data_IF_217039875576
#
_entry.id   IF_217039875576
#
_cell.length_a   1.000
_cell.length_b   1.000
_cell.length_c   1.000
_cell.angle_alpha   90.00
_cell.angle_beta   90.00
_cell.angle_gamma   90.00
#
_symmetry.space_group_name_H-M   'P 1'
#
loop_
_entity.id
_entity.type
_entity.pdbx_description
1 polymer ?
#
# COMPACT_ATOMS: atom_id res chain seq x y z
N UNK A 1 -25.54 11.84 31.87
CA UNK A 1 -24.52 10.79 32.43
C UNK A 1 -24.78 9.95 31.20
N UNK A 2 -24.00 9.74 29.97
CA UNK A 2 -24.02 8.76 29.82
C UNK A 2 -23.51 7.50 30.05
N UNK A 3 -24.42 6.66 30.17
CA UNK A 3 -24.26 5.22 31.15
C UNK A 3 -22.93 4.72 29.90
N UNK A 4 -22.00 4.30 30.65
CA UNK A 4 -20.73 3.32 30.07
C UNK A 4 -21.92 2.33 29.02
N UNK A 5 -21.42 2.58 27.99
CA UNK A 5 -21.78 1.38 26.71
C UNK A 5 -21.03 0.32 27.14
N UNK A 6 -21.89 -1.24 27.40
CA UNK A 6 -20.88 -2.60 27.63
C UNK A 6 -20.15 -3.05 26.06
N UNK A 7 -19.31 -2.28 26.10
CA UNK A 7 -17.95 -2.30 24.92
C UNK A 7 -17.50 -4.01 25.25
N UNK A 8 -17.40 -4.27 24.22
CA UNK A 8 -16.34 -5.89 23.97
C UNK A 8 -15.42 -5.37 24.70
N UNK A 9 -14.70 -6.66 25.15
CA UNK A 9 -13.26 -6.68 26.07
C UNK A 9 -12.20 -6.53 24.04
N UNK A 10 -11.17 -5.39 23.97
CA UNK A 10 -10.28 -5.30 23.35
C UNK A 10 -9.65 -6.69 22.70
N UNK A 11 -9.49 -7.39 23.84
CA UNK A 11 -9.09 -9.11 22.84
C UNK A 11 -10.07 -9.77 21.98
N UNK A 12 -11.76 -9.50 22.03
CA UNK A 12 -12.72 -9.90 21.54
C UNK A 12 -13.16 -8.73 19.96
N UNK A 13 -12.14 -7.50 20.47
CA UNK A 13 -12.79 -6.32 18.69
C UNK A 13 -11.39 -7.29 18.17
N UNK A 14 -10.01 -7.11 18.68
CA UNK A 14 -8.64 -7.06 17.90
C UNK A 14 -9.25 -8.85 17.16
N UNK A 15 -9.91 -10.05 17.88
CA UNK A 15 -10.06 -11.23 17.09
C UNK A 15 -10.88 -10.93 16.21
N UNK A 16 -11.88 -10.00 16.24
CA UNK A 16 -13.10 -9.86 15.12
C UNK A 16 -12.90 -9.29 14.03
N UNK A 17 -11.78 -7.96 14.18
CA UNK A 17 -10.92 -6.77 13.18
C UNK A 17 -9.80 -8.06 12.34
N UNK A 18 -9.46 -9.05 13.27
CA UNK A 18 -7.95 -9.70 12.53
C UNK A 18 -8.66 -11.03 11.69
N UNK A 19 -10.01 -11.37 11.71
CA UNK A 19 -10.50 -12.50 11.67
C UNK A 19 -11.46 -11.68 9.80
N UNK A 20 -11.76 -10.23 10.05
CA UNK A 20 -12.42 -9.94 9.01
C UNK A 20 -11.57 -9.60 8.26
N UNK A 21 -10.28 -8.90 8.51
CA UNK A 21 -8.99 -8.86 7.51
C UNK A 21 -8.65 -9.81 6.86
N UNK A 22 -8.35 -11.01 7.84
CA UNK A 22 -8.05 -12.43 7.05
C UNK A 22 -8.28 -12.62 6.03
N UNK A 23 -10.22 -12.87 5.88
CA UNK A 23 -10.88 -13.20 4.96
C UNK A 23 -11.11 -12.31 3.54
N UNK A 24 -10.80 -11.18 4.15
CA UNK A 24 -10.75 -10.24 2.65
C UNK A 24 -10.23 -10.38 1.89
N UNK A 25 -8.66 -10.89 2.16
CA UNK A 25 -7.41 -11.79 1.19
C UNK A 25 -8.15 -12.53 0.50
N UNK A 26 -7.95 -11.99 -1.11
CA UNK A 26 -8.45 -12.81 -1.95
C UNK A 26 -7.34 -12.63 -3.49
N UNK A 27 -7.45 -13.22 -4.52
CA UNK A 27 -7.03 -13.74 -5.43
C UNK A 27 -7.67 -13.65 -7.23
N UNK A 28 -6.83 -12.18 -7.47
CA UNK A 28 -7.51 -11.94 -8.80
C UNK A 28 -7.00 -12.33 -9.94
N UNK A 29 -7.08 -11.47 -11.15
CA UNK A 29 -5.76 -11.68 -12.25
C UNK A 29 -5.17 -10.18 -12.41
N UNK A 30 -5.32 -9.32 -11.86
CA UNK A 30 -4.44 -8.28 -11.25
C UNK A 30 -2.89 -9.08 -10.35
N UNK A 31 -3.47 -9.70 -8.68
CA UNK A 31 -2.84 -10.14 -8.06
C UNK A 31 -3.41 -10.58 -6.80
N UNK A 32 -2.97 -10.53 -5.52
CA UNK A 32 -3.44 -11.14 -4.15
C UNK A 32 -2.80 -9.69 -3.45
N UNK A 33 -4.30 -9.78 -3.24
CA UNK A 33 -4.67 -8.33 -1.95
C UNK A 33 -5.24 -8.70 -1.01
N UNK A 34 -5.39 -7.96 0.28
CA UNK A 34 -6.25 -7.88 1.26
C UNK A 34 -7.39 -6.65 0.52
N UNK A 35 -8.66 -6.79 0.46
CA UNK A 35 -9.32 -6.16 -0.40
C UNK A 35 -10.06 -5.04 0.99
N UNK A 36 -9.96 -3.76 0.05
CA UNK A 36 -10.75 -2.84 0.76
C UNK A 36 -12.19 -2.94 1.06
N UNK A 37 -13.05 -1.91 1.89
CA UNK A 37 -14.82 -2.87 2.32
C UNK A 37 -15.30 -2.37 0.86
N UNK A 38 -16.38 -2.94 0.55
CA UNK A 38 -17.24 -2.65 -1.24
C UNK A 38 -16.72 -2.57 -2.20
N UNK A 39 -15.45 -3.42 -2.30
CA UNK A 39 -14.81 -3.36 -3.61
C UNK A 39 -13.27 -4.36 -4.26
N UNK A 40 -13.67 -4.70 -5.21
CA UNK A 40 -12.59 -5.82 -5.85
C UNK A 40 -11.60 -5.02 -6.54
N UNK A 41 -11.63 -3.92 -6.29
CA UNK A 41 -10.40 -3.26 -6.77
C UNK A 41 -9.29 -2.88 -5.62
N UNK A 42 -8.05 -2.91 -6.20
CA UNK A 42 -6.90 -2.60 -5.31
C UNK A 42 -6.92 -0.83 -5.45
N UNK A 43 -6.76 -0.65 -4.25
CA UNK A 43 -6.50 0.71 -3.55
C UNK A 43 -5.03 0.92 -2.66
N UNK A 44 -4.15 1.54 -3.26
CA UNK A 44 -2.77 1.40 -2.43
C UNK A 44 -3.22 3.11 -1.62
N UNK A 45 -2.65 2.09 0.15
CA UNK A 45 -2.71 3.39 0.82
C UNK A 45 -3.97 4.26 1.17
N UNK A 46 -5.18 3.72 1.48
CA UNK A 46 -6.42 4.79 0.99
C UNK A 46 -7.26 3.60 2.18
N UNK A 47 -7.84 2.77 2.41
CA UNK A 47 -8.57 2.15 2.87
C UNK A 47 -8.36 0.82 2.81
N UNK A 48 -7.35 0.15 2.29
CA UNK A 48 -7.03 -1.14 2.55
C UNK A 48 -5.18 -1.21 1.94
N UNK A 49 -4.65 -1.42 0.97
CA UNK A 49 -3.00 -1.80 0.32
C UNK A 49 -2.27 -1.00 1.19
N UNK A 50 -1.66 -2.22 1.67
CA UNK A 50 -0.17 -1.47 2.75
C UNK A 50 -0.63 -0.92 3.84
N UNK A 51 -1.86 -0.94 4.59
CA UNK A 51 -2.33 -0.47 5.50
C UNK A 51 -2.89 -1.16 6.68
N UNK A 52 -3.76 -2.73 5.87
CA UNK A 52 -4.23 -3.63 6.17
C UNK A 52 -3.13 -4.80 6.41
N UNK A 53 -2.34 -4.59 5.54
CA UNK A 53 -0.87 -5.99 5.54
C UNK A 53 -0.35 -5.80 7.25
N UNK A 54 -0.09 -4.43 7.12
CA UNK A 54 1.09 -4.28 8.57
C UNK A 54 0.18 -4.97 9.75
N UNK A 55 -0.90 -4.52 10.28
CA UNK A 55 -1.68 -5.40 11.01
C UNK A 55 -1.76 -6.76 11.03
N UNK A 56 -1.83 -6.96 9.95
CA UNK A 56 -2.12 -8.84 9.48
C UNK A 56 -0.38 -9.60 9.61
N UNK A 57 0.76 -8.83 9.51
CA UNK A 57 2.08 -9.01 9.49
C UNK A 57 2.42 -9.01 10.81
N UNK A 58 1.95 -8.40 11.66
CA UNK A 58 2.13 -8.11 13.61
C UNK A 58 1.60 -9.53 13.97
N UNK A 59 0.35 -9.85 13.95
CA UNK A 59 0.02 -11.69 14.23
C UNK A 59 1.15 -12.58 14.36
N UNK A 60 2.21 -11.92 13.71
CA UNK A 60 3.22 -13.05 12.97
C UNK A 60 3.09 -14.62 12.91
N UNK A 61 2.30 -15.44 12.25
CA UNK A 61 2.01 -16.73 11.86
C UNK A 61 2.28 -16.66 9.85
N UNK A 62 2.83 -17.83 10.00
CA UNK A 62 2.87 -18.12 8.30
C UNK A 62 1.94 -17.61 7.30
N UNK A 63 0.80 -18.34 7.74
CA UNK A 63 -0.12 -17.98 6.78
C UNK A 63 -0.40 -16.27 6.35
N UNK A 64 -0.43 -15.61 7.32
CA UNK A 64 -0.48 -13.73 7.16
C UNK A 64 0.59 -13.24 6.62
N UNK A 65 1.91 -13.82 7.05
CA UNK A 65 3.51 -13.78 6.49
C UNK A 65 2.97 -14.02 4.87
N UNK A 66 2.93 -15.12 4.55
CA UNK A 66 2.77 -15.28 3.17
C UNK A 66 2.19 -14.48 2.26
N UNK A 67 0.81 -13.91 2.78
CA UNK A 67 -0.36 -13.12 2.25
C UNK A 67 0.40 -11.59 1.92
N UNK A 68 1.00 -11.38 3.48
CA UNK A 68 1.18 -9.69 3.05
C UNK A 68 2.58 -10.09 1.89
N UNK A 69 3.64 -11.05 2.11
CA UNK A 69 4.82 -10.90 0.67
C UNK A 69 4.09 -11.15 -0.34
N UNK A 70 2.77 -11.81 -0.50
CA UNK A 70 2.16 -11.67 -1.84
C UNK A 70 1.69 -10.47 -2.13
N UNK A 71 1.36 -9.37 -1.26
CA UNK A 71 0.41 -7.94 -1.30
C UNK A 71 1.48 -7.24 -2.12
N UNK A 72 2.84 -7.14 -1.03
CA UNK A 72 3.95 -6.55 -1.22
C UNK A 72 4.58 -6.99 -2.71
N UNK A 73 4.79 -8.30 -3.57
CA UNK A 73 5.47 -8.36 -4.49
C UNK A 73 4.01 -7.68 -5.56
N UNK A 74 2.93 -8.50 -5.23
CA UNK A 74 2.14 -7.24 -5.78
C UNK A 74 2.01 -6.02 -6.36
N UNK A 75 2.21 -5.11 -5.05
CA UNK A 75 2.46 -3.75 -5.00
C UNK A 75 3.90 -3.35 -5.88
N UNK A 76 4.73 -3.84 -5.40
CA UNK A 76 5.95 -3.10 -6.03
C UNK A 76 6.02 -3.91 -7.28
N UNK A 77 5.84 -5.10 -8.11
CA UNK A 77 5.63 -5.31 -9.70
C UNK A 77 4.17 -4.90 -10.58
N UNK A 78 3.52 -4.14 -9.73
CA UNK A 78 2.51 -3.63 -10.46
C UNK A 78 2.38 -2.32 -10.25
N UNK A 79 2.63 -1.71 -9.38
CA UNK A 79 2.38 -0.18 -9.20
C UNK A 79 2.86 0.08 -9.21
N UNK A 80 4.67 0.64 -9.20
CA UNK A 80 5.60 1.18 -9.14
C UNK A 80 5.85 1.64 -11.10
N UNK A 81 5.78 2.91 -11.30
CA UNK A 81 5.90 3.05 -12.43
C UNK A 81 7.59 3.16 -12.74
N UNK A 82 8.00 4.01 -14.18
CA UNK A 82 9.18 3.99 -14.17
C UNK A 82 9.79 5.00 -13.60
N UNK A 83 9.60 6.35 -13.10
CA UNK A 83 9.42 7.36 -12.14
C UNK A 83 10.40 6.79 -10.95
N UNK A 84 9.49 5.75 -10.92
CA UNK A 84 9.65 5.56 -9.27
C UNK A 84 8.54 5.44 -8.58
N UNK A 85 8.20 6.50 -8.39
CA UNK A 85 6.72 6.44 -8.02
C UNK A 85 5.04 5.48 -8.67
N UNK A 86 4.26 5.18 -7.61
CA UNK A 86 3.46 4.20 -7.74
C UNK A 86 2.42 5.20 -8.24
N UNK A 87 1.44 3.93 -9.02
CA UNK A 87 0.07 4.17 -9.39
C UNK A 87 -0.73 3.73 -7.68
N UNK A 88 -1.85 4.59 -7.97
CA UNK A 88 -2.76 4.84 -6.76
C UNK A 88 -3.57 3.55 -6.60
N UNK A 89 -3.73 3.38 -7.81
CA UNK A 89 -5.06 1.95 -7.60
C UNK A 89 -4.76 1.08 -9.16
N UNK A 90 -5.38 0.16 -9.20
CA UNK A 90 -5.34 -1.26 -10.30
C UNK A 90 -6.76 -1.81 -10.10
N UNK A 91 -7.69 -2.05 -10.72
CA UNK A 91 -8.93 -2.64 -11.11
C UNK A 91 -8.39 -4.44 -10.65
N UNK A 92 -9.62 -5.51 -10.33
CA UNK A 92 -9.26 -6.94 -10.90
C UNK A 92 -9.02 -7.02 -11.95
N UNK A 93 -9.01 -6.51 -12.40
CA UNK A 93 -8.96 -7.30 -13.94
C UNK A 93 -7.08 -6.86 -14.54
N UNK A 94 -6.77 -5.90 -13.59
CA UNK A 94 -5.51 -5.18 -14.03
C UNK A 94 -5.26 -4.06 -14.89
N UNK A 95 -5.90 -3.31 -14.57
CA UNK A 95 -6.36 -1.88 -15.43
C UNK A 95 -5.96 -0.58 -14.32
N UNK A 96 -5.02 -0.03 -14.33
CA UNK A 96 -4.18 0.90 -13.71
C UNK A 96 -5.36 2.21 -13.74
N UNK A 97 -5.79 2.81 -12.24
CA UNK A 97 -6.61 3.78 -12.31
C UNK A 97 -6.21 4.96 -11.77
N UNK A 98 -6.32 6.02 -12.73
CA UNK A 98 -6.08 7.28 -12.17
C UNK A 98 -7.34 8.09 -11.21
N UNK A 99 -6.15 8.65 -10.46
CA UNK A 99 -6.77 9.21 -9.08
C UNK A 99 -6.41 10.41 -9.68
N UNK A 100 -7.01 10.90 -10.61
CA UNK A 100 -7.44 12.11 -11.90
C UNK A 100 -8.85 13.22 -10.85
N UNK A 101 -8.04 14.37 -10.66
CA UNK A 101 -9.30 15.08 -10.27
C UNK A 101 -9.35 16.38 -11.50
N UNK A 102 -8.57 16.52 -12.49
CA UNK A 102 -8.80 17.39 -13.76
C UNK A 102 -9.04 16.96 -14.69
N UNK A 103 -10.30 17.06 -15.49
CA UNK A 103 -10.20 16.24 -16.57
C UNK A 103 -9.73 16.31 -18.08
N UNK A 104 -8.63 17.62 -17.75
CA UNK A 104 -7.39 18.25 -19.18
C UNK A 104 -6.25 17.14 -18.98
N UNK A 105 -6.02 16.13 -18.09
CA UNK A 105 -4.73 15.85 -17.68
C UNK A 105 -5.11 13.65 -18.26
N UNK A 106 -3.70 13.81 -19.52
CA UNK A 106 -4.69 12.78 -20.09
C UNK A 106 -3.78 10.96 -19.44
N UNK A 107 -2.66 11.44 -18.55
CA UNK A 107 -2.13 10.68 -17.82
C UNK A 107 -2.58 10.26 -16.67
N UNK A 108 -2.11 8.76 -16.50
CA UNK A 108 -2.55 8.07 -15.01
C UNK A 108 -1.58 8.91 -14.05
N UNK A 109 -2.75 9.66 -13.00
CA UNK A 109 -2.31 10.55 -12.25
C UNK A 109 -2.09 9.70 -10.51
N UNK A 110 -1.30 9.89 -9.63
CA UNK A 110 -1.26 8.85 -7.97
C UNK A 110 -1.27 10.36 -7.64
N UNK A 111 -1.97 10.08 -6.44
CA UNK A 111 -1.28 11.29 -5.08
C UNK A 111 -0.21 11.06 -4.65
N UNK A 112 0.24 12.14 -4.10
CA UNK A 112 1.85 12.29 -3.83
C UNK A 112 1.80 11.76 -2.69
N UNK A 113 0.78 12.30 -1.66
CA UNK A 113 0.47 11.92 -0.55
C UNK A 113 0.38 10.07 -0.51
N UNK A 114 -0.22 9.60 -1.10
CA UNK A 114 -0.46 8.19 -1.02
C UNK A 114 1.10 7.45 -1.18
N UNK A 115 1.76 7.86 -1.79
CA UNK A 115 3.32 7.68 -2.33
C UNK A 115 4.08 7.66 -1.15
N UNK A 116 3.99 8.71 -0.45
CA UNK A 116 4.65 8.87 0.71
C UNK A 116 4.31 7.92 1.95
N UNK A 117 3.13 7.80 1.82
CA UNK A 117 2.50 6.50 2.79
C UNK A 117 2.93 5.13 2.09
N UNK A 118 2.77 4.64 0.71
CA UNK A 118 3.61 3.94 0.39
C UNK A 118 5.28 3.29 0.81
N UNK A 119 6.32 4.31 0.92
CA UNK A 119 7.38 4.71 1.83
C UNK A 119 7.68 4.59 2.42
N UNK A 120 6.37 4.51 3.86
CA UNK A 120 6.68 4.83 5.50
C UNK A 120 6.00 3.21 5.64
N UNK A 121 5.20 2.61 5.17
CA UNK A 121 4.76 1.50 5.18
C UNK A 121 5.42 0.24 4.80
N UNK A 122 6.24 0.82 3.58
CA UNK A 122 7.04 -0.55 3.03
C UNK A 122 8.49 -0.45 4.25
N UNK A 123 9.28 1.17 4.79
CA UNK A 123 9.82 0.72 6.25
C UNK A 123 9.87 0.13 7.17
N UNK A 124 7.73 0.26 7.69
CA UNK A 124 7.20 -0.20 8.61
C UNK A 124 7.13 -1.65 8.52
N UNK A 125 7.17 -2.04 7.23
CA UNK A 125 7.18 -3.99 6.97
C UNK A 125 8.61 -4.37 7.52
N UNK A 126 9.87 -3.34 6.95
CA UNK A 126 10.58 -4.14 6.99
C UNK A 126 11.16 -4.07 8.26
N UNK A 127 10.91 -3.19 9.23
CA UNK A 127 11.41 -2.74 10.77
C UNK A 127 10.73 -3.93 11.12
N UNK A 128 9.23 -4.41 11.14
CA UNK A 128 8.70 -5.83 11.65
C UNK A 128 9.02 -6.60 11.63
N UNK A 129 9.19 -7.25 9.77
CA UNK A 129 10.00 -8.12 9.69
C UNK A 129 11.53 -8.43 10.42
N UNK A 130 12.55 -7.45 10.68
CA UNK A 130 13.61 -7.46 11.24
C UNK A 130 13.18 -7.79 12.76
N UNK A 131 12.50 -6.86 13.46
CA UNK A 131 12.32 -7.35 14.84
C UNK A 131 11.57 -8.49 14.81
N UNK A 132 10.46 -9.60 14.46
CA UNK A 132 10.26 -10.53 13.58
C UNK A 132 11.05 -11.70 13.80
N UNK A 133 12.87 -11.50 13.30
CA UNK A 133 13.87 -12.46 12.99
C UNK A 133 13.63 -12.93 11.77
N UNK A 134 12.52 -12.24 11.01
CA UNK A 134 11.87 -12.69 9.57
C UNK A 134 13.36 -11.89 8.47
N UNK A 135 14.06 -11.54 8.47
CA UNK A 135 14.82 -10.44 7.61
C UNK A 135 15.12 -10.80 6.73
N UNK A 136 15.03 -12.19 6.26
CA UNK A 136 15.42 -12.67 5.14
C UNK A 136 13.90 -12.86 3.78
N UNK A 137 12.75 -12.68 4.94
CA UNK A 137 11.62 -12.69 3.97
C UNK A 137 11.71 -10.74 3.04
N UNK A 138 12.49 -9.89 3.69
CA UNK A 138 12.85 -8.77 2.75
C UNK A 138 13.50 -9.39 1.46
N UNK A 139 12.90 -8.63 0.40
CA UNK A 139 13.34 -8.83 -1.09
C UNK A 139 13.62 -8.02 -1.63
N UNK A 140 15.21 -7.88 -2.33
CA UNK A 140 15.64 -6.76 -2.46
C UNK A 140 14.79 -5.93 -3.73
N UNK A 141 13.76 -6.86 -4.11
CA UNK A 141 12.97 -5.89 -5.22
C UNK A 141 11.86 -5.12 -3.81
N UNK A 142 11.98 -5.13 -2.92
CA UNK A 142 10.80 -4.44 -2.25
C UNK A 142 12.16 -3.26 -1.59
N UNK A 143 13.11 -3.25 -0.99
CA UNK A 143 14.22 -2.61 -0.69
C UNK A 143 14.29 -1.87 -2.07
N UNK A 144 14.18 -2.40 -3.22
CA UNK A 144 14.75 -1.38 -4.20
C UNK A 144 13.65 -0.41 -5.18
N UNK A 145 12.28 -0.86 -4.38
CA UNK A 145 11.04 -0.12 -5.13
C UNK A 145 11.09 1.05 -3.66
N UNK A 146 11.46 1.25 -2.83
CA UNK A 146 11.66 1.49 -2.00
C UNK A 146 12.86 3.00 -1.82
N UNK A 147 13.80 2.45 -2.09
CA UNK A 147 15.43 3.14 -2.67
C UNK A 147 14.64 4.12 -4.00
N UNK A 148 14.00 3.50 -4.91
CA UNK A 148 13.55 4.30 -6.20
C UNK A 148 12.53 5.30 -5.97
N UNK A 149 11.48 4.91 -5.02
CA UNK A 149 10.67 5.93 -4.29
C UNK A 149 11.13 6.89 -3.87
N UNK A 150 11.88 7.17 -3.02
CA UNK A 150 13.01 7.83 -2.28
C UNK A 150 13.70 8.98 -2.62
N UNK A 151 14.15 8.31 -4.32
CA UNK A 151 15.30 8.81 -5.20
C UNK A 151 14.29 9.78 -5.70
N UNK A 152 13.36 9.08 -5.92
CA UNK A 152 12.37 10.21 -7.00
C UNK A 152 11.37 11.29 -6.38
N UNK A 153 11.05 11.25 -4.70
CA UNK A 153 11.17 12.62 -4.19
C UNK A 153 12.35 13.27 -3.66
N UNK A 154 13.10 12.91 -3.75
CA UNK A 154 14.69 13.33 -3.66
C UNK A 154 14.58 14.19 -5.31
N UNK A 155 14.63 13.84 -5.55
CA UNK A 155 14.50 14.13 -7.54
C UNK A 155 13.67 15.02 -7.58
N UNK A 156 12.54 15.18 -7.21
CA UNK A 156 11.32 15.90 -7.52
C UNK A 156 11.36 17.65 -6.47
N UNK A 157 11.93 17.22 -5.34
CA UNK A 157 12.34 18.86 -4.50
C UNK A 157 13.50 19.11 -4.74
N UNK A 158 14.48 18.41 -5.62
CA UNK A 158 15.79 18.97 -6.34
C UNK A 158 15.20 19.99 -7.61
N UNK A 159 14.07 19.40 -8.23
CA UNK A 159 14.00 19.83 -9.28
C UNK A 159 13.14 20.75 -9.07
N UNK A 160 12.00 21.51 -8.38
CA UNK A 160 10.87 22.40 -7.85
C UNK A 160 10.70 22.30 -7.04
N UNK A 161 11.18 22.09 -5.70
CA UNK A 161 11.02 23.28 -4.93
C UNK A 161 9.64 22.57 -3.84
N UNK A 162 9.01 21.84 -4.23
CA UNK A 162 7.69 21.18 -4.09
C UNK A 162 7.13 19.70 -4.29
N UNK A 163 6.13 19.71 -3.96
CA UNK A 163 5.83 17.75 -4.55
C UNK A 163 4.56 17.89 -5.73
N UNK A 164 3.90 19.09 -5.41
CA UNK A 164 2.40 19.16 -5.64
C UNK A 164 1.34 17.78 -5.23
N UNK A 165 0.52 18.05 -5.87
CA UNK A 165 -0.81 17.01 -4.81
C UNK A 165 -0.85 15.83 -6.09
N UNK A 166 -0.87 15.75 -7.11
CA UNK A 166 -0.36 14.30 -7.73
C UNK A 166 0.64 14.53 -9.00
N UNK A 167 1.24 13.27 -9.23
CA UNK A 167 2.71 13.21 -9.89
C UNK A 167 1.87 11.75 -10.99
N UNK A 168 2.44 11.97 -11.97
CA UNK A 168 2.63 10.78 -13.51
C UNK A 168 3.21 9.61 -13.12
N UNK A 169 3.40 8.93 -12.30
CA UNK A 169 3.79 7.67 -11.64
C UNK A 169 5.10 7.01 -13.14
N UNK A 170 4.64 7.36 -14.82
CA UNK A 170 5.15 7.00 -15.87
C UNK A 170 6.67 8.08 -16.05
N UNK A 171 6.41 9.12 -15.91
CA UNK A 171 7.47 10.49 -15.52
C UNK A 171 7.99 11.12 -14.65
N UNK A 172 7.20 11.08 -13.49
CA UNK A 172 7.63 11.80 -12.23
C UNK A 172 7.24 13.12 -13.01
N UNK A 173 6.58 13.58 -13.53
CA UNK A 173 6.10 14.83 -13.37
C UNK A 173 5.17 15.25 -12.51
N UNK A 174 4.97 16.51 -11.81
CA UNK A 174 4.11 17.27 -11.44
C UNK A 174 2.72 17.44 -12.37
N UNK A 175 1.37 17.15 -11.96
CA UNK A 175 0.24 17.34 -12.38
C UNK A 175 -0.54 18.07 -11.41
#
# INVERSE_FOLDING_TARGET
PNQPRNLLPMSKELEMATTICSNSFKTFKAGSYYLPENSNDFQLCWVSGMINTYPMLALNNEKERNRVSAELDFVVNKLQGKSGYFYGGITANGELRPEKMHPDFPAVQAMVRKNSDVLFWLIKHFLLLKEQGNINMIKPEWENAAKKLAAAFSKTWHQHGEFGQYIVPETGEIA
#
